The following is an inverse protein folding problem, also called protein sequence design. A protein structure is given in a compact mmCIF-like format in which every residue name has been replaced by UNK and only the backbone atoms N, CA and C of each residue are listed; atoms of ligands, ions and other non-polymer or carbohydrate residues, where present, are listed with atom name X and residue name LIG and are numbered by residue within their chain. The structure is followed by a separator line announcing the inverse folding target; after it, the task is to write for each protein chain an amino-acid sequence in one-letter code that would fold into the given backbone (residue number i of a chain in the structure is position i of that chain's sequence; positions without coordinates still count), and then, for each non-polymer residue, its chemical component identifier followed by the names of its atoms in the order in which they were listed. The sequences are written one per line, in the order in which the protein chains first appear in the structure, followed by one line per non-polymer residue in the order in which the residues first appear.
data_IF_988364667787
#
_entry.id   IF_988364667787
#
_cell.length_a   1.000
_cell.length_b   1.000
_cell.length_c   1.000
_cell.angle_alpha   90.00
_cell.angle_beta   90.00
_cell.angle_gamma   90.00
#
_symmetry.space_group_name_H-M   'P 1'
#
loop_
_entity.id
_entity.type
_entity.pdbx_description
1 polymer ?
#
# COMPACT_ATOMS: atom_id res chain seq x y z
N UNK A 1 8.98 -15.89 16.80
CA UNK A 1 7.65 -16.61 16.93
C UNK A 1 6.36 -15.97 17.28
N UNK A 2 6.62 -16.04 18.79
CA UNK A 2 4.81 -15.72 19.56
C UNK A 2 4.82 -14.72 19.57
N UNK A 3 5.46 -13.49 19.56
CA UNK A 3 4.42 -12.33 18.89
C UNK A 3 4.33 -11.61 17.63
N UNK A 4 4.35 -12.61 16.65
CA UNK A 4 3.83 -12.44 15.83
C UNK A 4 2.90 -13.26 14.88
N UNK A 5 2.17 -14.42 15.67
CA UNK A 5 1.12 -15.11 15.89
C UNK A 5 0.16 -14.41 16.25
N UNK A 6 0.53 -13.55 17.51
CA UNK A 6 -0.65 -12.94 18.40
C UNK A 6 -1.25 -12.09 17.64
N UNK A 7 -0.55 -11.56 16.48
CA UNK A 7 -0.94 -10.04 15.07
C UNK A 7 -1.68 -11.21 14.45
N UNK A 8 -1.63 -12.18 14.05
CA UNK A 8 -2.37 -13.53 13.38
C UNK A 8 -4.05 -13.87 13.79
N UNK A 9 -5.07 -13.86 12.64
CA UNK A 9 -5.94 -14.86 13.17
C UNK A 9 -6.68 -15.65 12.08
N UNK A 10 -7.57 -16.43 12.46
CA UNK A 10 -7.82 -17.69 11.44
C UNK A 10 -9.24 -16.38 10.51
N UNK A 11 -8.93 -16.39 9.14
CA UNK A 11 -9.51 -15.87 8.36
C UNK A 11 -10.98 -16.52 8.25
N UNK A 12 -11.47 -17.41 8.55
CA UNK A 12 -12.35 -18.23 8.64
C UNK A 12 -13.37 -17.42 10.15
N UNK A 13 -12.86 -17.83 11.33
CA UNK A 13 -13.62 -17.43 12.22
C UNK A 13 -13.13 -16.57 13.42
N UNK A 14 -11.47 -15.84 13.30
CA UNK A 14 -11.09 -15.04 13.77
C UNK A 14 -10.62 -15.38 14.98
N UNK A 15 -10.23 -17.00 15.03
CA UNK A 15 -10.04 -17.54 16.56
C UNK A 15 -8.27 -17.66 15.80
N UNK A 16 -7.66 -18.14 17.26
CA UNK A 16 -6.26 -18.03 17.60
C UNK A 16 -5.41 -18.73 16.33
N UNK A 17 -4.38 -18.54 16.40
CA UNK A 17 -3.92 -19.63 15.48
C UNK A 17 -2.54 -20.20 16.16
N UNK A 18 -2.06 -21.65 15.99
CA UNK A 18 -1.00 -22.30 16.78
C UNK A 18 0.31 -22.03 15.99
N UNK A 19 1.15 -22.19 16.37
CA UNK A 19 2.85 -22.77 15.01
C UNK A 19 2.59 -23.77 14.24
N UNK A 20 1.92 -24.52 14.17
CA UNK A 20 2.11 -25.16 13.31
C UNK A 20 0.70 -24.69 12.30
N UNK A 21 0.02 -23.69 11.97
CA UNK A 21 -0.75 -22.69 11.13
C UNK A 21 -1.95 -23.49 11.27
N UNK A 22 -2.27 -24.11 12.61
CA UNK A 22 -3.99 -24.84 12.69
C UNK A 22 -5.09 -23.11 13.23
N UNK A 23 -6.05 -23.66 13.10
CA UNK A 23 -6.55 -22.47 13.67
C UNK A 23 -7.23 -23.45 15.25
N UNK A 24 -7.30 -23.03 16.49
CA UNK A 24 -7.81 -23.40 17.51
C UNK A 24 -9.34 -23.47 18.15
N UNK A 25 -9.82 -22.56 17.19
CA UNK A 25 -11.30 -22.60 17.04
C UNK A 25 -12.12 -23.40 15.87
N UNK A 26 -12.05 -23.51 14.82
CA UNK A 26 -12.83 -24.13 14.02
C UNK A 26 -11.40 -25.43 13.14
N UNK A 27 -10.62 -25.45 13.54
CA UNK A 27 -9.63 -26.85 13.31
C UNK A 27 -9.11 -26.43 11.85
N UNK A 28 -9.10 -25.22 11.09
CA UNK A 28 -8.57 -25.16 9.86
C UNK A 28 -7.09 -25.06 9.98
N UNK A 29 -6.75 -25.68 8.84
CA UNK A 29 -5.18 -25.65 8.43
C UNK A 29 -4.68 -24.79 7.33
N UNK A 30 -4.14 -24.12 7.85
CA UNK A 30 -2.95 -23.31 6.69
C UNK A 30 -1.51 -24.00 6.09
N UNK A 31 -1.07 -23.58 5.08
CA UNK A 31 -0.13 -24.09 4.74
C UNK A 31 0.86 -22.62 4.91
N UNK A 32 2.16 -23.44 5.19
CA UNK A 32 3.44 -21.84 5.16
C UNK A 32 4.56 -22.23 4.36
N UNK A 33 4.51 -22.38 2.79
CA UNK A 33 5.37 -22.65 2.09
C UNK A 33 6.46 -21.56 2.13
N UNK A 34 7.71 -22.05 2.04
CA UNK A 34 9.09 -21.15 1.89
C UNK A 34 8.69 -19.82 3.83
N UNK A 35 8.07 -20.56 4.50
CA UNK A 35 7.80 -20.11 6.03
C UNK A 35 7.21 -18.50 5.98
N UNK A 36 6.54 -18.56 4.59
CA UNK A 36 5.14 -17.63 4.47
C UNK A 36 3.53 -17.85 4.76
N UNK A 37 2.76 -18.08 5.81
CA UNK A 37 1.82 -18.71 6.00
C UNK A 37 0.70 -17.70 4.92
N UNK A 38 -0.04 -19.14 4.39
CA UNK A 38 -1.18 -18.22 3.87
C UNK A 38 -2.61 -18.42 4.24
N UNK A 39 -2.79 -17.42 4.58
CA UNK A 39 -4.30 -16.91 5.20
C UNK A 39 -5.05 -16.59 4.30
N UNK A 40 -4.82 -17.11 3.04
CA UNK A 40 -5.64 -16.02 2.17
C UNK A 40 -7.15 -17.28 2.20
N UNK A 41 -8.31 -17.34 1.88
CA UNK A 41 -9.17 -17.99 1.24
C UNK A 41 -9.41 -17.17 -0.14
N UNK A 42 -10.23 -18.39 -0.90
CA UNK A 42 -11.09 -18.54 -2.46
C UNK A 42 -11.20 -16.79 -2.26
N UNK A 43 -11.30 -15.77 -3.42
CA UNK A 43 -11.32 -14.52 -3.57
C UNK A 43 -12.99 -15.04 -4.44
N UNK A 44 -13.43 -13.86 -4.73
CA UNK A 44 -14.39 -13.49 -6.24
C UNK A 44 -13.58 -13.43 -6.94
N UNK A 45 -14.24 -13.77 -8.40
CA UNK A 45 -13.42 -13.78 -9.89
C UNK A 45 -12.72 -12.48 -10.28
N UNK A 46 -13.06 -11.51 -9.25
CA UNK A 46 -12.29 -9.95 -10.13
C UNK A 46 -10.62 -10.19 -9.35
N UNK A 47 -11.41 -10.54 -7.88
CA UNK A 47 -10.12 -10.36 -6.77
C UNK A 47 -8.93 -11.20 -7.81
N UNK A 48 -9.54 -12.50 -7.83
CA UNK A 48 -8.85 -13.83 -8.74
C UNK A 48 -8.16 -13.34 -9.46
N UNK A 49 -8.63 -12.20 -10.65
CA UNK A 49 -7.96 -11.59 -11.70
C UNK A 49 -6.85 -10.54 -11.68
N UNK A 50 -7.17 -9.76 -10.59
CA UNK A 50 -6.38 -8.73 -10.39
C UNK A 50 -4.89 -9.57 -9.63
N UNK A 51 -5.36 -10.39 -8.86
CA UNK A 51 -4.17 -11.70 -8.11
C UNK A 51 -3.25 -11.93 -9.28
N UNK A 52 -3.94 -12.99 -10.77
CA UNK A 52 -3.26 -13.70 -11.72
C UNK A 52 -2.34 -12.75 -12.00
N UNK A 53 -3.46 -11.32 -12.39
CA UNK A 53 -1.83 -9.96 -13.42
C UNK A 53 -0.48 -9.85 -12.29
N UNK A 54 -0.61 -9.58 -11.07
CA UNK A 54 0.63 -9.33 -10.25
C UNK A 54 1.09 -10.39 -10.22
N UNK A 55 0.54 -11.46 -9.98
CA UNK A 55 1.34 -12.87 -9.79
C UNK A 55 2.28 -13.56 -10.96
N UNK A 56 2.18 -12.92 -12.06
CA UNK A 56 3.34 -12.60 -13.41
C UNK A 56 4.40 -11.66 -13.47
N UNK A 57 4.22 -10.76 -12.65
CA UNK A 57 4.91 -9.41 -12.79
C UNK A 57 5.09 -9.23 -11.29
N UNK A 58 5.40 -9.20 -10.14
CA UNK A 58 5.86 -8.67 -9.26
C UNK A 58 6.12 -7.42 -8.90
N UNK A 59 5.83 -6.46 -8.04
CA UNK A 59 5.77 -5.41 -8.35
C UNK A 59 6.71 -5.26 -6.78
N UNK A 60 7.31 -3.47 -6.60
CA UNK A 60 8.56 -3.06 -7.02
C UNK A 60 9.59 -4.61 -7.19
N UNK A 61 10.28 -4.64 -8.49
CA UNK A 61 11.04 -5.67 -8.69
C UNK A 61 12.74 -5.00 -8.04
N UNK A 62 13.56 -6.33 -7.49
CA UNK A 62 14.71 -5.48 -7.36
C UNK A 62 15.72 -6.01 -7.91
N UNK A 63 16.78 -4.69 -8.45
CA UNK A 63 17.92 -5.24 -9.13
C UNK A 63 18.64 -6.21 -8.48
N UNK A 64 19.44 -6.65 -9.41
CA UNK A 64 20.80 -7.74 -8.84
C UNK A 64 21.44 -6.76 -8.22
N UNK A 65 22.22 -7.72 -7.17
CA UNK A 65 22.95 -7.38 -6.19
C UNK A 65 22.25 -5.92 -5.02
N UNK A 66 20.96 -5.97 -5.47
CA UNK A 66 20.37 -4.71 -3.91
C UNK A 66 20.59 -4.82 -2.89
N UNK A 67 21.00 -4.25 -2.06
CA UNK A 67 21.71 -4.50 -0.51
C UNK A 67 20.29 -3.69 0.44
N UNK A 68 20.60 -3.67 1.72
CA UNK A 68 19.67 -2.69 2.40
C UNK A 68 20.57 -1.61 2.47
N UNK A 69 21.17 -1.08 2.09
CA UNK A 69 21.66 0.45 1.78
C UNK A 69 21.41 0.77 0.63
N UNK A 70 21.39 0.07 -0.74
CA UNK A 70 20.53 0.49 -1.69
C UNK A 70 19.06 0.80 -1.69
N UNK A 71 18.69 -0.08 -0.71
CA UNK A 71 17.26 0.56 -0.57
C UNK A 71 16.82 1.15 -0.13
N UNK A 72 17.20 1.67 0.95
CA UNK A 72 17.11 2.69 2.07
C UNK A 72 17.46 4.48 1.34
N UNK A 73 18.56 4.42 0.45
CA UNK A 73 18.85 4.92 -0.24
C UNK A 73 17.85 5.34 -1.31
N UNK A 74 17.24 4.59 -2.12
CA UNK A 74 16.39 4.41 -2.96
C UNK A 74 14.90 5.68 -2.32
N UNK A 75 14.67 4.44 -0.85
CA UNK A 75 13.54 4.92 -0.64
C UNK A 75 13.75 6.57 0.12
N UNK A 76 15.09 6.94 0.69
CA UNK A 76 15.11 7.86 1.28
C UNK A 76 15.00 9.53 0.42
N UNK A 77 15.35 9.20 -1.13
CA UNK A 77 14.90 9.83 -2.07
C UNK A 77 13.15 10.61 -1.74
N UNK A 78 12.01 9.71 -1.35
CA UNK A 78 10.99 10.25 -1.35
C UNK A 78 10.43 10.84 0.18
N UNK A 79 10.44 11.96 -0.15
CA UNK A 79 10.30 12.84 1.02
C UNK A 79 8.97 12.37 1.78
N UNK A 80 8.06 11.67 1.51
CA UNK A 80 7.06 10.98 2.28
C UNK A 80 7.73 10.04 2.77
N UNK A 81 8.71 9.15 2.54
CA UNK A 81 8.98 8.13 2.81
C UNK A 81 10.00 8.38 3.88
N UNK A 82 10.82 9.42 4.09
CA UNK A 82 11.55 9.84 5.28
C UNK A 82 10.55 10.42 6.48
N UNK A 83 9.81 10.97 6.18
CA UNK A 83 8.54 11.67 7.12
C UNK A 83 8.15 10.84 7.57
N UNK A 84 7.41 9.38 6.68
CA UNK A 84 6.78 8.40 7.43
C UNK A 84 8.10 7.38 8.16
N UNK A 85 8.72 7.43 7.93
CA UNK A 85 10.01 6.33 8.98
C UNK A 85 10.04 7.13 10.35
N UNK A 86 10.26 8.88 9.98
CA UNK A 86 10.78 9.94 11.36
C UNK A 86 9.48 9.72 11.95
N UNK A 87 8.12 9.23 11.81
CA UNK A 87 6.94 9.63 12.10
C UNK A 87 6.82 8.62 13.17
N UNK A 88 7.08 7.26 12.69
CA UNK A 88 6.91 5.76 13.31
C UNK A 88 7.53 6.02 14.90
N UNK A 89 6.70 5.52 15.96
CA UNK A 89 7.12 4.95 17.13
C UNK A 89 8.33 3.91 16.81
N UNK A 90 9.86 3.77 17.23
CA UNK A 90 10.65 2.65 17.22
C UNK A 90 10.19 1.38 17.46
N UNK A 91 9.24 1.42 18.36
CA UNK A 91 8.54 -0.06 18.91
C UNK A 91 7.17 -0.36 18.21
N UNK A 92 6.34 0.38 17.54
CA UNK A 92 5.58 0.32 16.72
C UNK A 92 5.47 -1.15 16.14
N UNK A 93 4.32 -1.48 15.70
CA UNK A 93 3.66 -2.69 15.10
C UNK A 93 2.73 -2.64 14.22
N UNK A 94 3.71 -2.47 12.84
CA UNK A 94 3.12 -1.60 11.50
C UNK A 94 3.07 -3.00 10.54
N UNK A 95 1.47 -2.59 9.94
CA UNK A 95 1.45 -3.33 9.20
C UNK A 95 1.63 -2.66 7.47
N UNK A 96 2.11 -3.45 6.52
CA UNK A 96 1.37 -3.08 5.03
C UNK A 96 0.81 -3.91 4.29
N UNK A 97 -0.10 -3.59 4.00
CA UNK A 97 -1.12 -4.66 3.39
C UNK A 97 -1.18 -4.01 1.49
N UNK A 98 -0.96 -4.95 1.18
CA UNK A 98 -0.98 -4.58 -0.46
C UNK A 98 0.78 -4.47 -0.66
N UNK A 99 1.54 -5.27 -0.25
CA UNK A 99 3.04 -4.82 0.17
C UNK A 99 3.82 -5.17 -1.13
N UNK A 100 3.51 -5.63 -2.07
CA UNK A 100 4.13 -6.60 -2.78
C UNK A 100 5.48 -6.84 -2.52
N UNK A 101 6.34 -6.86 -3.30
CA UNK A 101 7.24 -6.98 -2.87
C UNK A 101 8.00 -6.45 -1.68
N UNK A 102 7.95 -5.90 -0.54
CA UNK A 102 7.53 -5.46 0.64
C UNK A 102 8.65 -4.31 0.58
N UNK A 103 8.91 -3.43 -0.55
CA UNK A 103 10.36 -2.31 -0.05
C UNK A 103 10.09 -1.45 0.59
N UNK A 104 8.71 -0.99 1.62
CA UNK A 104 8.59 0.04 2.13
C UNK A 104 8.34 -0.91 3.44
N UNK A 105 8.12 -1.73 3.68
CA UNK A 105 7.91 -2.76 4.75
C UNK A 105 9.46 -3.14 5.49
N UNK A 106 10.44 -3.07 4.66
CA UNK A 106 11.59 -3.36 4.52
C UNK A 106 12.73 -2.09 5.12
N UNK A 107 12.10 -0.81 4.13
CA UNK A 107 12.64 0.03 4.71
C UNK A 107 12.26 0.88 6.12
N UNK A 108 10.51 0.48 6.68
CA UNK A 108 10.51 0.93 7.98
C UNK A 108 10.92 0.05 8.92
N UNK A 109 11.38 -1.69 8.77
CA UNK A 109 12.10 -2.06 9.87
C UNK A 109 13.38 -1.42 10.04
N UNK A 110 12.92 -0.84 11.51
CA UNK A 110 14.16 -0.59 12.35
C UNK A 110 14.03 -2.01 13.78
N UNK A 111 15.05 -1.68 14.82
CA UNK A 111 15.41 -2.57 15.36
C UNK A 111 14.18 -3.05 16.78
N UNK A 112 13.35 -2.42 17.04
CA UNK A 112 12.10 -2.49 17.94
C UNK A 112 10.91 -2.75 17.15
N UNK A 113 10.96 -2.77 15.80
CA UNK A 113 9.09 -2.27 14.61
C UNK A 113 9.10 -3.44 14.63
N UNK A 114 7.95 -4.24 14.81
CA UNK A 114 7.28 -5.67 14.10
C UNK A 114 6.53 -4.80 12.99
N UNK A 115 7.00 -5.56 11.77
CA UNK A 115 6.54 -5.23 10.24
C UNK A 115 6.19 -6.59 9.79
N UNK A 116 4.71 -6.48 9.49
CA UNK A 116 4.06 -7.29 8.50
C UNK A 116 3.62 -6.88 7.46
N UNK A 117 4.47 -7.90 6.42
CA UNK A 117 3.99 -7.26 4.39
C UNK A 117 3.05 -8.50 4.07
N UNK A 118 1.98 -7.63 4.01
CA UNK A 118 0.58 -8.55 4.07
C UNK A 118 0.24 -8.15 2.19
N UNK A 119 0.08 -9.12 1.39
CA UNK A 119 -0.32 -9.09 0.20
C UNK A 119 -0.79 -10.18 -0.53
N UNK A 120 -1.50 -10.27 -1.65
CA UNK A 120 -2.67 -11.17 -2.48
C UNK A 120 -1.90 -12.58 -3.25
N UNK A 121 -0.68 -11.70 -3.52
CA UNK A 121 0.15 -12.64 -4.46
C UNK A 121 1.57 -13.24 -4.01
N UNK A 122 1.47 -14.55 -4.20
CA UNK A 122 2.77 -14.90 -3.61
C UNK A 122 4.08 -14.76 -4.11
N UNK A 123 4.01 -14.59 -5.54
CA UNK A 123 5.40 -14.44 -5.77
C UNK A 123 5.91 -13.12 -5.17
N UNK A 124 5.47 -11.91 -5.32
CA UNK A 124 5.81 -10.68 -4.69
C UNK A 124 6.29 -11.17 -3.40
N UNK A 125 5.48 -11.79 -2.49
CA UNK A 125 6.36 -12.28 -1.19
C UNK A 125 7.29 -13.36 -1.14
N UNK A 126 7.75 -13.87 -1.81
CA UNK A 126 8.69 -14.34 -1.65
C UNK A 126 9.98 -13.95 -1.72
N UNK A 127 9.77 -13.00 -2.76
CA UNK A 127 10.79 -11.59 -3.26
C UNK A 127 11.46 -10.87 -2.55
N UNK A 128 10.09 -10.33 -1.08
CA UNK A 128 10.31 -9.60 -0.48
C UNK A 128 11.07 -10.39 0.93
N UNK A 129 10.74 -12.02 0.77
CA UNK A 129 10.95 -12.42 2.70
C UNK A 129 12.22 -13.01 1.92
N UNK A 130 12.61 -13.19 0.35
CA UNK A 130 14.17 -13.29 0.52
C UNK A 130 15.17 -12.45 0.75
N UNK A 131 14.17 -10.95 0.32
CA UNK A 131 15.10 -9.59 0.11
C UNK A 131 15.63 -9.67 2.15
N UNK A 132 14.32 -9.74 3.24
CA UNK A 132 14.32 -9.89 4.35
C UNK A 132 15.18 -10.64 5.03
N UNK A 133 15.82 -11.46 4.76
CA UNK A 133 16.80 -12.89 4.98
C UNK A 133 18.00 -12.34 4.64
N UNK A 134 18.11 -11.70 3.13
CA UNK A 134 19.52 -11.35 2.83
C UNK A 134 20.10 -9.91 3.57
N UNK A 135 18.65 -9.11 4.26
CA UNK A 135 19.48 -8.07 4.57
C UNK A 135 19.26 -8.17 6.14
N UNK A 136 18.82 -9.57 6.94
CA UNK A 136 19.36 -9.65 8.14
C UNK A 136 18.03 -8.61 9.07
N UNK A 137 16.67 -9.19 8.54
CA UNK A 137 15.71 -7.91 8.73
C UNK A 137 14.50 -9.13 9.44
N UNK A 138 14.79 -9.82 10.66
CA UNK A 138 14.09 -10.29 11.44
C UNK A 138 13.23 -10.27 11.51
N UNK A 139 12.68 -8.49 12.01
CA UNK A 139 11.39 -7.80 12.67
C UNK A 139 10.53 -7.77 11.48
N UNK A 140 10.74 -8.25 10.29
CA UNK A 140 10.32 -8.55 9.21
C UNK A 140 9.30 -9.56 8.93
N UNK A 141 7.75 -9.58 8.68
CA UNK A 141 7.20 -11.05 8.39
C UNK A 141 6.34 -11.05 6.99
N UNK A 142 6.26 -11.94 6.59
CA UNK A 142 5.54 -11.80 5.31
C UNK A 142 3.98 -12.47 5.47
N UNK A 143 3.15 -12.38 5.25
CA UNK A 143 1.85 -13.14 4.65
C UNK A 143 0.77 -13.23 3.39
N UNK A 144 0.61 -14.30 3.08
CA UNK A 144 -0.60 -14.22 1.70
C UNK A 144 -1.57 -14.08 2.49
N UNK A 145 -2.71 -12.99 2.30
CA UNK A 145 -3.47 -13.02 2.49
C UNK A 145 -4.33 -12.19 1.76
N UNK A 146 -6.20 -11.80 1.69
CA UNK A 146 -6.77 -10.79 1.52
C UNK A 146 -7.07 -9.98 2.07
N UNK A 147 -6.95 -9.18 1.94
CA UNK A 147 -6.97 -7.31 2.11
C UNK A 147 -8.69 -7.36 3.13
N UNK A 148 -9.42 -7.72 1.99
CA UNK A 148 -11.01 -8.25 2.74
C UNK A 148 -11.45 -8.85 3.84
N UNK A 149 -10.72 -9.94 3.69
CA UNK A 149 -10.55 -11.52 4.87
C UNK A 149 -9.36 -11.41 5.29
N UNK A 150 -8.53 -10.63 5.74
CA UNK A 150 -6.97 -10.48 6.17
C UNK A 150 -7.14 -11.89 7.32
N UNK A 151 -6.39 -12.24 7.51
CA UNK A 151 -5.75 -13.00 8.68
C UNK A 151 -5.20 -12.67 9.57
N UNK A 152 -5.37 -11.57 9.68
CA UNK A 152 -4.83 -10.49 10.69
C UNK A 152 -5.89 -10.15 11.64
N UNK A 153 -5.62 -10.11 12.80
CA UNK A 153 -6.09 -9.65 14.43
C UNK A 153 -6.53 -8.08 14.23
N UNK A 154 -8.06 -8.31 14.87
CA UNK A 154 -8.30 -6.43 14.72
C UNK A 154 -7.94 -6.04 15.96
N UNK A 155 -7.55 -4.46 15.71
CA UNK A 155 -6.94 -3.85 16.91
C UNK A 155 -5.99 -3.51 17.26
N UNK A 156 -4.78 -4.34 16.68
CA UNK A 156 -3.83 -4.94 17.07
C UNK A 156 -2.37 -4.01 16.47
N UNK A 157 -2.31 -2.73 15.24
CA UNK A 157 -1.31 -2.59 14.76
C UNK A 157 -1.37 -0.80 15.08
N UNK A 158 -0.14 -0.65 15.60
CA UNK A 158 0.01 0.74 15.73
C UNK A 158 -0.58 1.52 14.68
N UNK A 159 -0.29 1.45 13.11
CA UNK A 159 0.35 2.18 12.30
C UNK A 159 -0.20 0.99 10.79
N UNK A 160 -0.78 0.79 10.42
CA UNK A 160 -1.76 0.41 9.23
C UNK A 160 -1.26 1.54 7.86
N UNK A 161 -0.80 0.85 7.15
CA UNK A 161 -0.37 1.32 5.75
C UNK A 161 -0.44 0.73 4.70
N UNK A 162 -1.29 1.28 3.70
CA UNK A 162 -1.88 0.87 2.48
C UNK A 162 -2.26 1.93 1.22
N UNK A 163 -0.88 1.30 0.46
CA UNK A 163 -0.65 2.48 -0.58
C UNK A 163 -0.56 2.02 -2.15
N UNK A 164 -1.24 2.32 -2.77
CA UNK A 164 -1.76 1.79 -4.25
C UNK A 164 -2.72 0.51 -4.44
N UNK A 165 -3.49 0.10 -3.70
CA UNK A 165 -3.73 -0.90 -3.75
C UNK A 165 -5.65 -0.89 -3.58
N UNK A 166 -6.24 0.13 -2.36
CA UNK A 166 -7.20 -0.57 -2.74
C UNK A 166 -8.25 0.15 -3.79
N UNK A 167 -7.68 0.90 -4.72
CA UNK A 167 -8.49 1.27 -5.76
C UNK A 167 -8.77 0.66 -6.85
N UNK A 168 -7.77 -0.82 -6.63
CA UNK A 168 -7.75 -1.74 -7.97
C UNK A 168 -8.92 -3.20 -7.11
N UNK A 169 -9.33 -2.83 -5.80
CA UNK A 169 -10.15 -3.63 -5.51
C UNK A 169 -11.51 -3.45 -5.94
N UNK A 170 -12.56 -4.29 -5.60
CA UNK A 170 -14.15 -4.31 -6.37
C UNK A 170 -15.13 -3.32 -5.96
N UNK A 171 -14.56 -2.73 -4.34
CA UNK A 171 -15.30 -1.60 -3.11
C UNK A 171 -14.03 -1.53 -2.38
N UNK A 172 -13.59 0.24 -3.10
CA UNK A 172 -12.44 0.70 -2.23
C UNK A 172 -12.98 0.71 -0.58
N UNK A 173 -14.32 1.52 -0.36
CA UNK A 173 -14.52 2.03 0.83
C UNK A 173 -14.33 0.67 1.36
N UNK A 174 -15.60 -0.33 1.39
CA UNK A 174 -15.64 -1.67 2.41
C UNK A 174 -14.15 -1.98 2.10
N UNK A 175 -13.30 -2.32 1.85
CA UNK A 175 -11.78 -2.23 1.65
C UNK A 175 -11.13 -1.34 2.71
N UNK A 176 -11.51 0.06 2.86
CA UNK A 176 -11.07 0.60 3.95
C UNK A 176 -11.47 0.71 5.46
N UNK A 177 -13.00 0.35 4.96
CA UNK A 177 -13.54 0.22 6.31
C UNK A 177 -12.70 -1.18 7.31
N UNK A 178 -12.82 -1.97 5.90
CA UNK A 178 -11.77 -3.43 6.79
C UNK A 178 -10.69 -3.15 7.81
N UNK A 179 -9.37 -1.92 6.53
CA UNK A 179 -8.28 -1.72 7.20
C UNK A 179 -8.42 -0.91 8.75
N UNK A 180 -9.17 -0.05 8.76
CA UNK A 180 -9.62 0.84 10.13
C UNK A 180 -9.57 -0.01 11.29
N UNK A 181 -10.26 -1.69 10.69
CA UNK A 181 -10.37 -2.36 12.44
C UNK A 181 -9.59 -3.27 12.22
N UNK A 182 -8.31 -3.06 11.72
CA UNK A 182 -6.94 -4.09 12.01
C UNK A 182 -6.12 -2.86 12.95
N UNK A 183 -5.93 -1.35 12.68
CA UNK A 183 -5.85 -0.43 13.85
C UNK A 183 -6.14 -0.07 14.90
N UNK A 184 -5.12 -0.59 15.54
CA UNK A 184 -5.82 0.00 17.66
C UNK A 184 -6.44 1.35 17.84
N UNK A 185 -7.42 1.31 18.76
CA UNK A 185 -7.50 2.80 19.13
C UNK A 185 -6.54 3.35 19.23
N UNK A 186 -6.20 5.06 18.86
CA UNK A 186 -5.44 5.90 18.62
C UNK A 186 -4.35 5.62 17.69
N UNK A 187 -4.31 4.62 17.02
CA UNK A 187 -3.20 4.40 15.81
C UNK A 187 -3.88 5.10 14.59
N UNK A 188 -2.64 4.69 13.69
CA UNK A 188 -2.57 5.82 12.12
C UNK A 188 -3.03 4.91 11.53
N UNK A 189 -3.46 5.09 10.76
CA UNK A 189 -4.18 4.65 9.32
C UNK A 189 -3.41 5.80 7.98
N UNK A 190 -2.43 4.94 7.05
CA UNK A 190 -1.65 5.60 6.26
C UNK A 190 -2.93 5.14 4.66
N UNK A 191 -3.11 6.08 4.24
CA UNK A 191 -4.03 5.43 2.76
C UNK A 191 -3.57 6.23 1.60
N UNK A 192 -2.80 5.68 0.64
CA UNK A 192 -2.47 6.06 -0.63
C UNK A 192 -3.34 5.75 -1.84
N UNK A 193 -3.88 6.09 -2.67
CA UNK A 193 -4.96 5.64 -3.64
C UNK A 193 -4.88 7.15 -5.02
N UNK A 194 -4.96 6.57 -6.26
CA UNK A 194 -5.42 7.47 -7.77
C UNK A 194 -6.11 8.73 -7.13
N UNK A 195 -5.99 9.72 -7.38
CA UNK A 195 -6.70 11.14 -7.49
C UNK A 195 -7.59 11.47 -8.65
N UNK A 196 -8.25 11.86 -8.63
CA UNK A 196 -9.36 11.65 -9.57
C UNK A 196 -8.89 12.62 -10.53
N UNK A 197 -8.31 13.95 -10.25
CA UNK A 197 -7.93 15.13 -10.65
C UNK A 197 -6.73 14.56 -11.25
N UNK A 198 -5.37 14.51 -10.85
CA UNK A 198 -4.38 13.73 -11.17
C UNK A 198 -4.30 12.87 -11.83
N UNK A 199 -5.07 11.55 -12.06
CA UNK A 199 -5.06 10.99 -13.47
C UNK A 199 -5.67 11.41 -14.48
N UNK A 200 -6.17 12.50 -14.66
CA UNK A 200 -6.62 13.39 -15.55
C UNK A 200 -5.16 13.29 -17.03
N UNK A 201 -4.31 13.77 -17.03
CA UNK A 201 -3.17 13.53 -18.15
C UNK A 201 -3.26 11.84 -18.70
N UNK A 202 -3.15 11.05 -17.54
CA UNK A 202 -2.75 9.68 -17.87
C UNK A 202 -3.80 8.85 -18.54
N UNK A 203 -5.55 9.38 -18.69
CA UNK A 203 -6.60 9.22 -18.91
C UNK A 203 -6.64 9.33 -20.32
N UNK A 204 -6.50 10.70 -20.91
CA UNK A 204 -5.79 11.40 -22.09
C UNK A 204 -5.05 10.15 -22.93
N UNK A 205 -3.98 10.11 -22.47
CA UNK A 205 -3.06 8.98 -23.17
C UNK A 205 -3.56 7.73 -22.98
N UNK A 206 -4.45 7.18 -22.16
CA UNK A 206 -4.98 5.68 -22.46
C UNK A 206 -6.13 5.95 -23.53
N UNK A 207 -6.55 7.10 -23.69
CA UNK A 207 -7.63 7.11 -24.73
C UNK A 207 -6.76 6.82 -26.13
N UNK A 208 -5.63 7.46 -26.20
CA UNK A 208 -4.80 8.06 -27.51
C UNK A 208 -4.15 6.13 -27.74
N UNK A 209 -3.62 6.12 -26.71
CA UNK A 209 -2.92 4.34 -26.47
C UNK A 209 -4.37 3.31 -27.56
N UNK A 210 -5.50 3.61 -26.83
CA UNK A 210 -6.44 2.82 -27.40
C UNK A 210 -6.99 2.68 -28.75
N UNK A 211 -7.01 3.92 -28.97
CA UNK A 211 -7.27 4.64 -30.57
C UNK A 211 -6.11 4.35 -31.15
N UNK A 212 -4.83 3.92 -30.83
CA UNK A 212 -3.72 4.05 -32.06
C UNK A 212 -3.29 2.20 -31.44
N UNK A 213 -4.43 1.11 -31.00
CA UNK A 213 -3.95 0.36 -30.68
C UNK A 213 -2.29 -0.05 -30.04
N UNK A 214 -2.48 0.89 -29.23
CA UNK A 214 -0.61 0.93 -28.22
C UNK A 214 0.24 1.10 -29.25
N UNK A 215 0.02 1.17 -30.43
CA UNK A 215 1.43 2.28 -31.06
C UNK A 215 1.70 3.34 -30.91
N UNK A 216 0.70 4.22 -30.32
CA UNK A 216 1.82 5.49 -29.89
C UNK A 216 1.14 5.34 -27.85
N UNK A 217 1.85 6.16 -27.41
CA UNK A 217 1.17 6.54 -26.02
C UNK A 217 2.23 8.04 -26.08
N UNK A 218 1.57 9.60 -26.27
CA UNK A 218 2.15 10.40 -25.84
C UNK A 218 2.45 10.89 -25.12
N UNK A 219 3.66 11.78 -24.43
CA UNK A 219 4.17 12.48 -23.83
C UNK A 219 4.08 11.52 -22.24
N UNK A 220 4.17 10.03 -22.12
CA UNK A 220 4.56 9.58 -20.52
C UNK A 220 6.22 9.56 -20.34
N UNK A 221 6.11 10.23 -19.27
CA UNK A 221 7.25 10.85 -19.15
C UNK A 221 8.81 9.10 -18.53
N UNK A 222 7.67 8.46 -17.98
CA UNK A 222 8.03 7.18 -17.08
C UNK A 222 8.58 6.61 -18.24
N UNK A 223 7.76 6.27 -19.56
CA UNK A 223 8.13 5.22 -20.29
C UNK A 223 9.19 5.93 -21.39
N UNK A 224 9.95 6.94 -21.18
CA UNK A 224 10.87 8.08 -21.52
C UNK A 224 11.82 7.69 -20.66
N UNK A 225 11.91 7.89 -19.70
CA UNK A 225 12.83 7.43 -19.06
C UNK A 225 13.33 6.68 -18.57
N UNK A 226 12.34 5.40 -18.96
CA UNK A 226 12.92 4.10 -18.51
C UNK A 226 12.88 3.29 -19.89
N UNK A 227 13.33 4.36 -20.57
CA UNK A 227 13.06 3.57 -22.27
C UNK A 227 14.58 2.20 -22.61
N UNK A 228 15.92 2.59 -21.76
CA UNK A 228 17.03 1.47 -21.41
C UNK A 228 16.41 0.63 -20.14
N UNK A 229 15.56 0.52 -19.69
CA UNK A 229 14.70 -0.51 -18.87
C UNK A 229 13.34 -1.46 -19.32
N UNK A 230 13.73 -2.18 -20.41
CA UNK A 230 12.77 -2.95 -20.75
C UNK A 230 11.70 -3.83 -19.31
N UNK A 231 12.17 -4.31 -19.07
CA UNK A 231 11.37 -4.88 -18.28
C UNK A 231 10.12 -3.98 -16.84
N UNK A 232 11.19 -3.08 -16.53
CA UNK A 232 10.47 -1.63 -15.75
C UNK A 232 9.36 -1.05 -16.73
N UNK A 233 9.92 -1.05 -17.98
CA UNK A 233 8.86 0.01 -19.01
C UNK A 233 7.75 -1.30 -18.95
N UNK A 234 7.74 -2.35 -19.30
CA UNK A 234 6.79 -3.61 -19.64
C UNK A 234 5.92 -3.48 -18.18
N UNK A 235 6.34 -3.07 -17.12
CA UNK A 235 5.26 -3.44 -15.93
C UNK A 235 4.32 -2.19 -15.74
N UNK A 236 5.59 -1.00 -15.95
CA UNK A 236 4.32 0.35 -16.18
C UNK A 236 3.25 -0.02 -17.13
N UNK A 237 4.00 -0.25 -18.27
CA UNK A 237 2.48 -0.47 -19.49
C UNK A 237 1.51 -1.43 -18.78
N UNK A 238 1.64 -2.27 -18.28
CA UNK A 238 1.07 -3.34 -17.25
C UNK A 238 -0.08 -2.46 -16.80
N UNK A 239 0.60 -2.05 -15.64
CA UNK A 239 0.14 -1.68 -14.59
C UNK A 239 -0.67 0.00 -14.76
N UNK A 240 -0.37 1.00 -15.44
CA UNK A 240 -0.87 1.95 -15.82
C UNK A 240 -1.63 1.97 -16.78
N UNK A 241 -1.74 1.22 -17.89
CA UNK A 241 -2.43 1.17 -18.79
C UNK A 241 -3.39 -0.06 -19.60
N UNK A 242 -3.01 -1.40 -19.16
CA UNK A 242 -4.01 -2.25 -18.95
C UNK A 242 -4.38 -3.10 -18.06
N UNK A 243 -4.18 -2.20 -16.69
CA UNK A 243 -4.73 -2.98 -15.35
C UNK A 243 -6.11 -2.98 -15.60
N UNK A 244 -6.78 -4.11 -15.41
CA UNK A 244 -7.93 -4.23 -15.54
C UNK A 244 -9.11 -3.98 -14.47
N UNK A 245 -8.78 -2.98 -13.19
CA UNK A 245 -9.34 -2.67 -12.24
C UNK A 245 -8.80 -1.00 -12.04
N UNK A 246 -9.45 -0.01 -12.16
CA UNK A 246 -8.73 1.31 -11.63
C UNK A 246 -10.37 2.27 -10.61
N UNK A 247 -10.31 2.49 -9.53
CA UNK A 247 -11.09 3.85 -9.23
C UNK A 247 -9.80 4.79 -8.70
N UNK A 248 -10.60 5.57 -8.93
CA UNK A 248 -10.34 7.10 -8.72
C UNK A 248 -11.20 8.39 -7.58
N UNK A 249 -10.43 8.36 -6.86
CA UNK A 249 -11.29 9.33 -5.44
C UNK A 249 -10.77 10.79 -5.28
N UNK A 250 -11.87 11.51 -4.63
CA UNK A 250 -11.25 12.83 -4.22
C UNK A 250 -10.45 13.05 -3.09
N UNK A 251 -10.09 13.75 -2.28
CA UNK A 251 -9.76 14.12 -1.32
C UNK A 251 -11.03 13.82 0.07
N UNK A 252 -11.94 14.81 -0.61
CA UNK A 252 -13.57 14.77 0.29
C UNK A 252 -13.94 13.26 0.20
N UNK A 253 -14.02 12.66 -0.60
CA UNK A 253 -14.15 11.40 -0.86
C UNK A 253 -13.44 10.46 0.42
N UNK A 254 -12.45 10.61 0.42
CA UNK A 254 -11.52 10.12 1.28
C UNK A 254 -11.72 9.99 2.94
N UNK A 255 -11.84 11.55 2.85
CA UNK A 255 -12.42 12.24 4.19
C UNK A 255 -13.46 11.87 4.76
N UNK A 256 -14.81 11.49 3.99
CA UNK A 256 -16.02 10.82 3.90
C UNK A 256 -15.87 9.70 4.86
N UNK A 257 -14.92 8.97 3.81
CA UNK A 257 -14.61 7.59 3.87
C UNK A 257 -13.95 7.27 5.70
N UNK A 258 -13.17 8.75 6.20
CA UNK A 258 -12.40 8.20 7.28
C UNK A 258 -13.59 8.47 8.22
N UNK A 259 -14.24 9.57 7.78
CA UNK A 259 -15.49 9.82 8.77
C UNK A 259 -16.33 8.96 9.59
N UNK A 260 -17.20 8.16 8.34
CA UNK A 260 -17.64 6.94 8.62
C UNK A 260 -17.46 5.80 9.39
N UNK A 261 -16.13 5.55 9.36
CA UNK A 261 -15.15 4.51 10.21
C UNK A 261 -14.68 5.04 11.48
N UNK A 262 -14.99 6.30 11.79
CA UNK A 262 -14.09 6.96 12.97
C UNK A 262 -12.61 7.05 12.95
N UNK A 263 -12.21 7.39 12.10
CA UNK A 263 -10.98 7.66 11.95
C UNK A 263 -10.79 9.40 11.15
N UNK A 264 -10.21 10.16 12.44
CA UNK A 264 -10.22 11.02 12.42
C UNK A 264 -9.11 12.00 11.35
N UNK A 265 -9.20 12.41 10.27
CA UNK A 265 -8.42 12.81 9.66
C UNK A 265 -7.00 13.85 10.07
N UNK A 266 -5.98 13.54 9.66
CA UNK A 266 -4.67 14.37 10.20
C UNK A 266 -4.50 15.00 8.62
N UNK A 267 -3.80 14.97 8.12
CA UNK A 267 -3.47 15.17 6.67
C UNK A 267 -3.40 14.53 5.14
N UNK A 268 -3.37 14.99 4.02
CA UNK A 268 -2.80 14.65 3.15
C UNK A 268 -1.15 14.79 2.28
N UNK A 269 -0.70 13.85 1.26
CA UNK A 269 0.22 14.28 1.13
C UNK A 269 0.55 13.85 -0.64
N UNK A 270 0.26 14.78 -1.40
CA UNK A 270 1.12 15.95 -0.84
C UNK A 270 -0.37 17.02 -0.01
N UNK A 271 0.55 18.33 0.29
CA UNK A 271 -0.77 19.00 1.40
C UNK A 271 -1.65 19.21 0.66
N UNK A 272 -2.91 19.18 1.28
CA UNK A 272 -3.97 19.77 0.64
C UNK A 272 -4.57 21.64 1.31
N UNK A 273 -3.27 22.11 1.56
CA UNK A 273 -3.27 23.28 2.01
C UNK A 273 -2.48 24.12 0.79
N UNK A 274 -2.95 25.36 0.29
CA UNK A 274 -2.04 26.03 -0.38
C UNK A 274 -0.80 26.60 0.15
N UNK A 275 0.10 26.55 -0.16
CA UNK A 275 1.39 27.12 -0.12
C UNK A 275 2.19 26.48 1.65
N UNK A 276 1.71 25.43 2.10
CA UNK A 276 1.94 24.72 2.98
C UNK A 276 3.40 23.50 2.63
N UNK A 277 4.24 23.58 2.68
CA UNK A 277 5.50 23.22 2.57
C UNK A 277 5.53 22.13 3.77
N UNK A 278 5.11 20.58 3.58
CA UNK A 278 4.94 19.76 4.66
C UNK A 278 6.62 19.53 5.38
N UNK A 279 5.99 19.70 6.47
CA UNK A 279 7.31 19.74 7.90
C UNK A 279 7.22 18.26 7.93
N UNK A 280 8.78 17.48 7.59
CA UNK A 280 8.81 15.83 7.28
C UNK A 280 8.46 15.49 8.67
N UNK A 281 8.84 16.68 9.70
CA UNK A 281 8.81 15.87 11.60
C UNK A 281 6.93 15.76 11.92
N UNK A 282 6.24 16.38 10.92
CA UNK A 282 4.55 16.85 11.43
C UNK A 282 3.58 15.68 10.91
N UNK A 283 4.29 14.60 10.15
CA UNK A 283 3.37 13.35 9.36
C UNK A 283 1.70 13.02 10.00
N UNK A 284 2.08 12.56 11.31
CA UNK A 284 1.09 12.36 12.70
C UNK A 284 0.66 13.44 12.92
N UNK A 285 1.02 14.51 12.92
CA UNK A 285 0.27 15.80 13.26
C UNK A 285 -0.52 16.83 12.42
N UNK A 286 -1.85 17.12 13.30
CA UNK A 286 -3.23 17.29 12.14
C UNK A 286 -2.47 18.73 11.74
N UNK A 287 -2.57 19.01 10.50
CA UNK A 287 -2.74 20.30 9.78
C UNK A 287 -3.96 20.63 10.00
N UNK A 288 -3.97 22.42 9.82
CA UNK A 288 -5.12 23.25 9.96
C UNK A 288 -6.02 22.34 9.24
N UNK A 289 -7.53 23.30 9.12
CA UNK A 289 -8.45 22.84 8.59
C UNK A 289 -8.44 23.47 7.56
N UNK A 290 -8.60 22.31 6.64
CA UNK A 290 -8.46 23.09 5.36
C UNK A 290 -9.83 23.37 4.93
N UNK A 291 -10.72 25.10 4.22
CA UNK A 291 -11.75 24.83 3.80
C UNK A 291 -12.06 23.92 2.54
N UNK A 292 -13.11 23.04 2.19
CA UNK A 292 -13.43 22.25 0.98
C UNK A 292 -13.06 22.92 -0.08
N UNK A 293 -13.46 24.04 -0.76
CA UNK A 293 -12.58 24.66 -1.84
C UNK A 293 -10.94 25.08 -1.99
N UNK A 294 -10.63 25.10 -0.68
CA UNK A 294 -8.84 24.75 -1.37
C UNK A 294 -8.56 23.80 -1.25
N UNK A 295 -8.90 22.79 -0.56
CA UNK A 295 -8.87 20.84 -1.02
C UNK A 295 -8.68 20.89 -2.41
N UNK A 296 -10.16 21.60 -2.56
CA UNK A 296 -10.30 21.18 -4.35
C UNK A 296 -9.02 22.17 -5.54
N UNK A 297 -8.33 23.21 -5.15
CA UNK A 297 -8.05 23.48 -5.51
C UNK A 297 -6.26 22.98 -5.71
N UNK A 298 -5.83 22.43 -4.28
CA UNK A 298 -5.14 21.97 -4.09
C UNK A 298 -4.68 20.40 -5.22
N UNK A 299 -6.18 19.98 -5.06
CA UNK A 299 -6.17 18.87 -6.12
C UNK A 299 -6.08 19.31 -7.34
N UNK A 300 -6.45 20.25 -8.44
CA UNK A 300 -6.33 20.54 -9.13
C UNK A 300 -4.42 21.24 -9.54
N UNK A 301 -3.88 21.68 -8.72
CA UNK A 301 -2.11 21.75 -8.80
C UNK A 301 -1.55 20.37 -9.24
N UNK A 302 -1.88 19.35 -8.16
CA UNK A 302 -1.82 17.93 -8.16
C UNK A 302 -1.84 17.02 -9.55
N UNK A 303 -2.68 17.88 -10.60
CA UNK A 303 -2.81 17.59 -12.11
C UNK A 303 -1.16 17.26 -12.73
N UNK A 304 -0.59 18.55 -12.24
CA UNK A 304 0.79 19.02 -12.56
C UNK A 304 1.98 18.72 -11.90
N UNK A 305 2.22 18.36 -10.56
CA UNK A 305 2.97 17.75 -9.89
C UNK A 305 2.68 15.67 -9.40
N UNK A 306 1.38 15.51 -9.28
CA UNK A 306 1.46 14.06 -9.13
C UNK A 306 1.32 13.40 -10.65
N UNK A 307 0.54 14.13 -11.52
CA UNK A 307 0.15 13.29 -12.66
C UNK A 307 1.87 12.78 -13.91
N UNK A 308 2.50 12.95 -13.03
CA UNK A 308 3.87 12.78 -13.88
C UNK A 308 4.16 11.31 -13.23
N UNK A 309 3.49 11.43 -11.85
CA UNK A 309 3.86 9.88 -10.96
C UNK A 309 2.66 8.62 -11.06
N UNK A 310 1.98 9.04 -11.62
CA UNK A 310 0.98 7.86 -11.72
C UNK A 310 -0.05 9.20 -10.86
N UNK A 311 -0.23 9.54 -10.22
CA UNK A 311 -1.34 10.44 -9.91
C UNK A 311 -1.93 9.67 -8.19
N UNK A 312 -0.95 9.02 -7.74
CA UNK A 312 -1.18 9.21 -6.41
C UNK A 312 -1.10 9.79 -5.12
N UNK A 313 -1.99 9.87 -4.24
CA UNK A 313 -1.47 10.92 -3.23
C UNK A 313 -2.32 10.26 -2.14
N UNK A 314 -1.38 10.54 -0.73
CA UNK A 314 -1.62 9.82 0.31
C UNK A 314 -2.42 10.62 1.39
N UNK A 315 -3.04 9.87 2.09
CA UNK A 315 -3.95 10.57 3.38
C UNK A 315 -4.03 9.60 4.34
N UNK A 316 -3.19 10.47 5.84
CA UNK A 316 -3.34 10.24 7.14
C UNK A 316 -4.69 10.39 7.86
N UNK A 317 -4.78 9.42 8.58
CA UNK A 317 -5.63 9.88 10.09
C UNK A 317 -5.49 8.90 11.13
N UNK A 318 -5.88 9.11 12.47
CA UNK A 318 -6.10 8.59 13.59
C UNK A 318 -7.37 8.40 13.83
N UNK A 319 -7.15 7.10 14.09
CA UNK A 319 -8.47 5.75 14.74
C UNK A 319 -9.06 6.71 15.58
N UNK A 320 -9.91 7.01 16.35
CA UNK A 320 -10.66 7.32 17.51
C UNK A 320 -10.89 6.34 18.74
#
# INVERSE_FOLDING_TARGET
MHRFLELLACPICTGDLTADWSCRSCGARYDAPQGIPNLRLPGDAQTERVRGFYEQTPFPDYPPGASLSWLRARAERSEFARAFDHAVSGDARILEIGCGTGQMSLYLARAHRLVIGADLTRAALILGSAAARRFGLDQVRFIETDLLRPGLRDGTFDVVYSSGVLHHTPNPRAAFARLVRLVRPGGMIVLGVYNAFARIPLRLRRLVARLSAYRCIPFDPVLRDRENEPARRTAWLRDQYRHPEEHRHTLAEVQTWFAENGVHYVRAYPSALLGDEPDQDALFESAADSWRFEGLLAQMGWIASLGHEGGLFVTVGRRT
#
